data_IF_215831015836
#
_entry.id   IF_215831015836
#
_cell.length_a   1.000
_cell.length_b   1.000
_cell.length_c   1.000
_cell.angle_alpha   90.00
_cell.angle_beta   90.00
_cell.angle_gamma   90.00
#
_symmetry.space_group_name_H-M   'P 1'
#
loop_
_entity.id
_entity.type
_entity.pdbx_description
1 polymer ?
#
# COMPACT_ATOMS: atom_id res chain seq x y z
N UNK A 1 -20.51 1.63 17.17
CA UNK A 1 -20.13 0.69 16.08
C UNK A 1 -19.61 1.50 14.73
N UNK A 2 -20.80 2.42 14.51
CA UNK A 2 -21.07 2.63 12.71
C UNK A 2 -20.05 4.18 12.43
N UNK A 3 -19.66 4.66 13.68
CA UNK A 3 -18.09 5.32 13.32
C UNK A 3 -16.89 4.78 13.51
N UNK A 4 -16.48 3.49 14.13
CA UNK A 4 -15.05 2.73 14.07
C UNK A 4 -15.15 1.83 12.62
N UNK A 5 -16.31 1.29 12.28
CA UNK A 5 -16.59 0.82 10.98
C UNK A 5 -15.69 1.98 9.48
N UNK A 6 -16.10 3.43 10.11
CA UNK A 6 -16.18 4.48 8.97
C UNK A 6 -14.93 4.65 9.28
N UNK A 7 -14.11 4.60 10.46
CA UNK A 7 -12.43 5.14 10.53
C UNK A 7 -12.16 3.59 9.90
N UNK A 8 -11.94 2.81 9.82
CA UNK A 8 -11.98 1.25 9.25
C UNK A 8 -12.02 1.41 7.66
N UNK A 9 -12.79 1.35 6.95
CA UNK A 9 -13.28 2.01 5.74
C UNK A 9 -12.48 3.13 5.62
N UNK A 10 -11.87 4.20 5.53
CA UNK A 10 -11.13 5.40 5.53
C UNK A 10 -9.79 4.80 5.50
N UNK A 11 -9.47 3.93 6.30
CA UNK A 11 -7.95 3.50 6.52
C UNK A 11 -7.63 2.42 5.42
N UNK A 12 -8.71 1.95 5.04
CA UNK A 12 -8.17 0.74 4.21
C UNK A 12 -8.68 1.26 2.84
N UNK A 13 -9.70 2.39 2.45
CA UNK A 13 -9.01 3.52 1.38
C UNK A 13 -8.23 3.98 1.27
N UNK A 14 -7.50 4.60 2.24
CA UNK A 14 -6.38 4.88 2.25
C UNK A 14 -5.00 4.33 1.54
N UNK A 15 -5.37 2.65 2.17
CA UNK A 15 -3.97 2.06 1.59
C UNK A 15 -3.92 1.74 -0.30
N UNK A 16 -5.31 2.02 -0.40
CA UNK A 16 -5.26 1.47 -2.08
C UNK A 16 -4.56 1.98 -2.71
N UNK A 17 -4.20 3.66 -2.79
CA UNK A 17 -3.20 4.18 -3.21
C UNK A 17 -1.78 3.64 -3.28
N UNK A 18 -1.11 3.44 -2.31
CA UNK A 18 0.20 3.34 -2.17
C UNK A 18 0.50 1.76 -2.54
N UNK A 19 -1.00 1.08 -2.61
CA UNK A 19 -1.00 -0.47 -2.92
C UNK A 19 -0.17 -0.48 -4.22
N UNK A 20 -1.23 0.49 -4.89
CA UNK A 20 -1.67 1.04 -6.54
C UNK A 20 -0.15 1.32 -6.97
N UNK A 21 0.36 1.97 -6.17
CA UNK A 21 1.55 2.34 -6.92
C UNK A 21 3.02 1.46 -7.09
N UNK A 22 2.90 0.39 -5.58
CA UNK A 22 3.80 -0.64 -5.81
C UNK A 22 3.60 -1.58 -6.78
N UNK A 23 1.67 -1.93 -7.05
CA UNK A 23 1.62 -2.96 -8.33
C UNK A 23 1.84 -1.93 -9.89
N UNK A 24 2.05 -0.89 -9.74
CA UNK A 24 3.04 0.17 -10.55
C UNK A 24 3.99 -0.32 -10.88
N UNK A 25 5.08 0.05 -9.60
CA UNK A 25 6.11 -0.54 -9.69
C UNK A 25 6.84 -1.59 -10.41
N UNK A 26 5.74 -2.82 -9.71
CA UNK A 26 6.00 -3.98 -9.83
C UNK A 26 5.95 -4.70 -11.64
N UNK A 27 4.97 -3.39 -11.99
CA UNK A 27 4.39 -3.77 -13.95
C UNK A 27 5.75 -2.91 -14.38
N UNK A 28 6.30 -1.88 -13.95
CA UNK A 28 7.36 -1.20 -14.71
C UNK A 28 8.82 -1.68 -14.55
N UNK A 29 8.78 -3.31 -13.67
CA UNK A 29 9.83 -3.68 -13.55
C UNK A 29 9.52 -4.90 -14.61
N UNK A 30 9.24 -5.25 -14.66
CA UNK A 30 8.52 -6.28 -16.25
C UNK A 30 8.98 -5.40 -17.29
N UNK A 31 8.47 -4.26 -17.58
CA UNK A 31 9.10 -3.32 -18.71
C UNK A 31 10.41 -3.49 -18.67
N UNK A 32 11.58 -3.28 -17.42
CA UNK A 32 12.65 -3.19 -17.49
C UNK A 32 13.56 -4.11 -18.71
N UNK A 33 12.62 -5.47 -18.92
CA UNK A 33 13.53 -6.75 -19.82
C UNK A 33 13.27 -6.35 -21.54
N UNK A 34 12.79 -5.22 -21.56
CA UNK A 34 12.60 -4.28 -23.20
C UNK A 34 13.40 -3.71 -23.14
N UNK A 35 13.74 -4.19 -24.74
CA UNK A 35 15.28 -3.58 -25.30
C UNK A 35 15.04 -2.03 -25.78
N UNK A 36 13.84 -1.69 -25.79
CA UNK A 36 13.60 -0.20 -26.14
C UNK A 36 12.97 0.77 -25.25
N UNK A 37 12.99 -0.02 -23.61
CA UNK A 37 12.49 0.83 -22.59
C UNK A 37 14.17 1.80 -22.17
N UNK A 38 14.19 2.61 -21.61
CA UNK A 38 15.37 3.68 -21.14
C UNK A 38 15.34 2.97 -19.85
N UNK A 39 16.44 2.16 -19.30
CA UNK A 39 16.81 1.85 -18.38
C UNK A 39 16.39 2.45 -17.04
N UNK A 40 17.51 3.49 -17.41
CA UNK A 40 17.53 5.27 -16.29
C UNK A 40 16.20 5.63 -15.56
N UNK A 41 15.39 5.68 -16.82
CA UNK A 41 13.89 6.07 -16.19
C UNK A 41 12.99 5.40 -15.79
N UNK A 42 12.70 4.46 -16.48
CA UNK A 42 12.03 3.31 -15.67
C UNK A 42 12.37 2.92 -14.23
N UNK A 43 13.77 2.63 -13.97
CA UNK A 43 14.35 2.78 -12.45
C UNK A 43 14.11 3.60 -11.86
N UNK A 44 14.51 4.81 -11.97
CA UNK A 44 13.97 5.76 -11.33
C UNK A 44 12.53 6.09 -10.94
N UNK A 45 11.55 5.29 -11.88
CA UNK A 45 10.42 5.48 -11.47
C UNK A 45 9.52 4.70 -10.45
N UNK A 46 10.70 3.22 -10.79
CA UNK A 46 10.45 2.46 -9.88
C UNK A 46 10.70 3.15 -8.22
N UNK A 47 11.22 3.69 -8.33
CA UNK A 47 12.24 3.71 -6.79
C UNK A 47 11.23 4.66 -6.32
N UNK A 48 10.71 5.97 -7.04
CA UNK A 48 9.97 7.36 -6.50
C UNK A 48 8.62 6.31 -6.28
N UNK A 49 7.78 5.65 -6.96
CA UNK A 49 6.72 4.87 -6.71
C UNK A 49 6.74 4.60 -5.40
N UNK A 50 7.47 3.78 -5.11
CA UNK A 50 8.11 2.44 -3.91
C UNK A 50 8.47 3.34 -2.98
N UNK A 51 9.21 4.81 -2.51
CA UNK A 51 9.55 5.72 -1.46
C UNK A 51 7.97 6.08 -1.05
N UNK A 52 7.09 6.70 -2.46
CA UNK A 52 5.85 7.37 -2.08
C UNK A 52 5.06 6.46 -1.80
N UNK A 53 4.77 5.20 -2.11
CA UNK A 53 4.70 3.92 -1.63
C UNK A 53 4.52 3.30 -0.23
N UNK A 54 5.52 4.05 0.18
CA UNK A 54 5.56 3.80 1.78
C UNK A 54 5.96 4.54 2.76
N UNK A 55 5.91 6.14 1.88
CA UNK A 55 5.60 7.23 2.78
C UNK A 55 4.10 7.25 3.10
N UNK A 56 3.39 7.01 1.92
CA UNK A 56 1.69 6.79 2.04
C UNK A 56 0.94 6.07 3.09
N UNK A 57 1.54 4.90 3.33
CA UNK A 57 1.15 3.23 4.04
C UNK A 57 1.49 4.08 5.50
N UNK A 58 3.43 4.59 6.08
CA UNK A 58 3.38 5.11 7.03
C UNK A 58 1.98 6.02 7.62
N UNK A 59 1.98 7.04 6.83
CA UNK A 59 1.31 8.35 7.01
C UNK A 59 -0.33 7.86 7.59
N UNK A 60 -0.84 6.72 6.67
CA UNK A 60 -1.88 6.61 6.66
C UNK A 60 -2.48 5.46 8.02
N UNK A 61 -1.34 4.84 8.12
CA UNK A 61 -1.52 4.20 9.96
C UNK A 61 -1.32 5.29 10.98
N UNK A 62 -0.90 6.64 10.57
CA UNK A 62 -0.48 7.26 11.48
C UNK A 62 -2.24 7.50 12.25
N UNK A 63 -2.60 8.33 10.97
CA UNK A 63 -3.66 9.04 10.44
C UNK A 63 -4.90 7.67 11.49
N UNK A 64 -4.96 6.37 11.26
CA UNK A 64 -5.90 5.47 11.16
C UNK A 64 -5.61 5.24 12.67
N UNK A 65 -4.30 5.15 13.15
CA UNK A 65 -4.19 5.42 14.67
C UNK A 65 -4.92 6.54 15.30
N UNK A 66 -4.37 7.71 15.43
CA UNK A 66 -4.87 8.93 15.92
C UNK A 66 -6.57 8.87 15.65
N UNK A 67 -7.43 8.65 15.10
CA UNK A 67 -8.68 8.16 14.65
C UNK A 67 -9.36 6.88 15.70
N UNK A 68 -8.52 5.93 15.46
CA UNK A 68 -8.68 4.68 16.88
C UNK A 68 -8.90 5.57 17.80
N UNK A 69 -7.67 6.11 18.34
CA UNK A 69 -7.87 6.62 19.79
C UNK A 69 -8.68 7.53 19.94
N UNK A 70 -9.06 8.49 18.99
CA UNK A 70 -10.35 9.27 19.09
C UNK A 70 -12.00 8.83 19.54
N UNK A 71 -12.09 7.12 19.00
CA UNK A 71 -12.77 6.84 19.04
C UNK A 71 -12.98 5.94 20.73
N UNK A 72 -12.20 6.18 21.39
CA UNK A 72 -11.58 5.76 22.48
C UNK A 72 -11.26 4.08 22.44
N UNK A 73 -10.23 3.74 21.62
CA UNK A 73 -9.59 2.47 21.50
C UNK A 73 -8.23 2.92 22.05
N UNK A 74 -7.93 1.57 23.01
CA UNK A 74 -6.34 1.79 23.53
C UNK A 74 -5.15 2.21 22.43
N UNK A 75 -4.23 2.76 22.63
CA UNK A 75 -3.35 2.97 21.81
C UNK A 75 -3.04 1.44 21.36
N UNK A 76 -2.53 0.60 21.58
CA UNK A 76 -2.12 -0.23 21.29
C UNK A 76 -3.43 -1.50 20.56
N UNK A 77 -4.26 -1.26 20.66
CA UNK A 77 -5.24 -1.38 20.16
C UNK A 77 -5.25 -1.14 19.00
N UNK A 78 -5.39 0.21 18.86
CA UNK A 78 -5.68 0.84 17.61
C UNK A 78 -4.22 0.68 16.69
N UNK A 79 -2.85 0.39 17.59
CA UNK A 79 -1.93 0.58 16.65
C UNK A 79 -2.20 -1.24 16.08
N UNK A 80 -2.77 -2.18 16.99
CA UNK A 80 -2.72 -3.38 16.25
C UNK A 80 -3.65 -3.48 15.30
N UNK A 81 -4.40 -2.82 15.30
CA UNK A 81 -5.65 -2.65 13.90
C UNK A 81 -4.97 -1.96 12.91
N UNK A 82 -4.28 -0.77 12.69
CA UNK A 82 -3.50 0.06 12.19
C UNK A 82 -2.46 -0.94 11.21
N UNK A 83 -1.86 -1.96 11.58
CA UNK A 83 -0.76 -2.79 11.39
C UNK A 83 -1.40 -3.70 10.38
N UNK A 84 -2.60 -4.46 11.12
CA UNK A 84 -3.07 -5.16 10.21
C UNK A 84 -3.93 -4.93 9.09
N UNK A 85 -4.39 -3.93 9.03
CA UNK A 85 -4.28 -3.15 7.64
C UNK A 85 -3.48 -3.29 6.89
N UNK A 86 -2.24 -2.78 7.33
CA UNK A 86 -0.81 -2.99 6.65
C UNK A 86 -0.77 -4.62 6.05
N UNK A 87 -1.21 -5.53 6.78
CA UNK A 87 -1.07 -6.64 6.44
C UNK A 87 -1.64 -7.20 5.07
N UNK A 88 -2.83 -6.85 5.69
CA UNK A 88 -4.12 -6.93 4.32
C UNK A 88 -3.79 -6.86 3.15
N UNK A 89 -3.38 -5.66 3.00
CA UNK A 89 -2.30 -4.76 1.56
C UNK A 89 -1.52 -5.67 0.91
N UNK A 90 -0.65 -5.86 1.84
CA UNK A 90 0.96 -6.56 1.68
C UNK A 90 -0.01 -7.93 1.10
N UNK A 91 -0.93 -8.77 1.34
CA UNK A 91 -0.63 -9.74 1.25
C UNK A 91 -1.86 -9.64 -0.46
N UNK A 92 -2.39 -8.31 -0.33
CA UNK A 92 -3.17 -8.08 -1.84
C UNK A 92 -1.80 -7.78 -2.59
N UNK A 93 -0.84 -7.52 -2.17
CA UNK A 93 0.14 -6.70 -2.88
C UNK A 93 0.82 -7.91 -3.66
N UNK A 94 1.02 -8.96 -2.30
CA UNK A 94 2.06 -10.03 -3.17
C UNK A 94 0.70 -11.22 -4.16
N UNK A 95 -0.30 -11.37 -3.42
CA UNK A 95 -1.17 -12.00 -4.50
C UNK A 95 -1.12 -11.35 -6.24
N UNK A 96 -1.31 -9.69 -6.26
CA UNK A 96 -1.21 -9.44 -7.56
C UNK A 96 -0.19 -9.37 -7.74
N UNK A 97 1.34 -9.33 -7.26
CA UNK A 97 2.58 -9.94 -8.06
C UNK A 97 2.67 -11.45 -8.58
N UNK A 98 1.76 -12.14 -7.14
CA UNK A 98 2.53 -13.64 -7.79
C UNK A 98 1.60 -14.13 -8.70
N UNK A 99 -0.12 -13.50 -8.67
CA UNK A 99 -1.20 -14.36 -9.73
C UNK A 99 -1.42 -13.35 -10.77
N UNK A 100 -1.20 -12.20 -10.56
CA UNK A 100 -1.76 -11.28 -11.45
C UNK A 100 -0.71 -11.09 -12.69
N UNK A 101 0.53 -10.55 -12.28
CA UNK A 101 1.55 -9.85 -12.52
C UNK A 101 2.39 -11.19 -12.99
N UNK A 102 2.42 -11.98 -12.79
CA UNK A 102 3.09 -13.22 -12.61
C UNK A 102 3.42 -14.30 -13.96
N UNK A 103 1.68 -13.70 -14.46
CA UNK A 103 1.06 -14.46 -15.23
C UNK A 103 0.84 -13.48 -16.67
N UNK A 104 1.03 -11.90 -16.36
CA UNK A 104 1.47 -11.47 -17.66
C UNK A 104 2.98 -11.81 -17.83
N UNK A 105 3.61 -13.23 -18.66
CA UNK A 105 4.86 -13.16 -19.75
C UNK A 105 4.02 -12.89 -21.14
#
# INVERSE_FOLDING_TARGET
MKKLLEVIDGAVKRLVTPVAMLVAAGLLSKGLSNKDASYLVVSFLIVVLALWALGYMVLSVIVAIKELEQEGVSKVAAAMLGTSFILVYMVLFLVALNFGLGKLE
#
